data_IF_646277005596
#
_entry.id   IF_646277005596
#
_cell.length_a   1.000
_cell.length_b   1.000
_cell.length_c   1.000
_cell.angle_alpha   90.00
_cell.angle_beta   90.00
_cell.angle_gamma   90.00
#
_symmetry.space_group_name_H-M   'P 1'
#
loop_
_entity.id
_entity.type
_entity.pdbx_description
1 polymer ?
#
# COMPACT_ATOMS: atom_id res chain seq x y z
N UNK A 1 -0.44 1.91 -12.01
CA UNK A 1 -0.81 2.74 -11.90
C UNK A 1 -0.26 4.39 -12.31
N UNK A 2 -1.00 5.56 -12.80
CA UNK A 2 -0.31 6.86 -13.16
C UNK A 2 0.33 7.67 -11.81
N UNK A 3 1.35 8.05 -12.38
CA UNK A 3 2.22 8.89 -11.39
C UNK A 3 1.54 10.43 -11.03
N UNK A 4 1.49 11.08 -10.02
CA UNK A 4 0.53 12.33 -9.70
C UNK A 4 0.65 13.36 -10.82
N UNK A 5 1.93 13.01 -11.81
CA UNK A 5 2.11 13.98 -12.64
C UNK A 5 1.56 13.58 -14.04
N UNK A 6 2.00 12.11 -14.39
CA UNK A 6 1.12 11.73 -15.64
C UNK A 6 -0.42 12.05 -15.40
N UNK A 7 -1.10 11.69 -13.84
CA UNK A 7 -2.42 12.08 -13.41
C UNK A 7 -2.70 13.79 -14.07
N UNK A 8 -2.10 14.33 -13.51
CA UNK A 8 -2.25 16.39 -13.85
C UNK A 8 -2.07 16.62 -15.16
N UNK A 9 -0.82 15.39 -15.66
CA UNK A 9 -1.07 15.86 -17.45
C UNK A 9 -2.38 14.98 -18.42
N UNK A 10 -3.24 14.54 -17.52
CA UNK A 10 -4.01 13.20 -18.00
C UNK A 10 -5.59 14.21 -17.81
N UNK A 11 -5.34 14.76 -16.51
CA UNK A 11 -6.26 16.43 -16.12
C UNK A 11 -6.57 17.16 -16.64
N UNK A 12 -5.60 17.82 -17.43
CA UNK A 12 -5.24 19.16 -18.02
C UNK A 12 -6.47 19.93 -18.42
N UNK A 13 -7.35 19.25 -18.94
CA UNK A 13 -8.65 19.93 -19.96
C UNK A 13 -9.28 20.36 -18.68
N UNK A 14 -9.30 19.39 -17.39
CA UNK A 14 -10.40 19.67 -16.79
C UNK A 14 -9.77 21.00 -15.92
N UNK A 15 -11.14 22.47 -15.31
CA UNK A 15 -11.26 23.55 -14.70
C UNK A 15 -10.58 23.56 -13.36
N UNK A 16 -10.23 21.84 -13.25
CA UNK A 16 -9.57 22.09 -11.29
C UNK A 16 -8.24 22.14 -11.53
N UNK A 17 -7.79 22.98 -10.06
CA UNK A 17 -6.57 23.17 -10.16
C UNK A 17 -6.00 22.71 -9.61
N UNK A 18 -4.49 22.54 -9.45
CA UNK A 18 -3.66 21.48 -8.81
C UNK A 18 -4.07 21.14 -8.31
N UNK A 19 -4.00 21.77 -6.69
CA UNK A 19 -4.65 21.74 -5.12
C UNK A 19 -5.62 20.55 -5.50
N UNK A 20 -6.72 21.20 -5.99
CA UNK A 20 -8.30 20.05 -6.35
C UNK A 20 -7.64 18.99 -7.02
N UNK A 21 -7.19 18.59 -7.86
CA UNK A 21 -6.28 17.23 -8.80
C UNK A 21 -5.62 16.49 -7.80
N UNK A 22 -4.61 17.14 -6.97
CA UNK A 22 -3.66 16.67 -5.75
C UNK A 22 -4.26 15.87 -4.62
N UNK A 23 -6.00 16.46 -4.57
CA UNK A 23 -7.12 16.00 -3.49
C UNK A 23 -7.74 15.08 -4.14
N UNK A 24 -8.07 14.95 -5.25
CA UNK A 24 -8.30 13.87 -5.99
C UNK A 24 -7.75 12.80 -5.98
N UNK A 25 -6.21 12.70 -6.53
CA UNK A 25 -5.55 11.36 -6.72
C UNK A 25 -5.85 10.83 -5.15
N UNK A 26 -5.46 11.97 -4.24
CA UNK A 26 -4.73 11.31 -2.58
C UNK A 26 -6.14 10.36 -2.35
N UNK A 27 -7.18 10.83 -3.02
CA UNK A 27 -8.75 10.14 -2.43
C UNK A 27 -8.72 8.92 -3.47
N UNK A 28 -9.14 9.04 -4.79
CA UNK A 28 -8.86 7.82 -5.79
C UNK A 28 -7.95 7.63 -6.53
N UNK A 29 -6.92 7.73 -5.97
CA UNK A 29 -5.78 7.26 -6.70
C UNK A 29 -5.18 7.13 -8.15
N UNK A 30 -4.37 6.28 -8.90
CA UNK A 30 -3.91 6.59 -9.98
C UNK A 30 -4.19 5.59 -11.06
N UNK A 31 -5.36 4.95 -10.75
CA UNK A 31 -5.68 3.58 -12.02
C UNK A 31 -6.73 4.83 -12.71
N UNK A 32 -6.03 4.09 -14.04
CA UNK A 32 -6.27 4.79 -15.36
C UNK A 32 -7.64 4.66 -15.44
N UNK A 33 -8.22 4.19 -15.37
CA UNK A 33 -9.64 3.44 -15.79
C UNK A 33 -10.63 4.63 -14.86
N UNK A 34 -10.35 4.77 -13.14
CA UNK A 34 -10.90 5.98 -12.55
C UNK A 34 -10.31 7.49 -13.15
N UNK A 35 -8.93 7.77 -13.68
CA UNK A 35 -8.49 8.75 -13.64
C UNK A 35 -9.29 9.18 -15.07
N UNK A 36 -9.70 8.48 -15.99
CA UNK A 36 -10.31 8.53 -17.48
C UNK A 36 -11.71 8.87 -17.44
N UNK A 37 -12.09 8.64 -16.63
CA UNK A 37 -13.90 8.71 -15.88
C UNK A 37 -14.32 9.49 -15.03
N UNK A 38 -15.66 9.99 -15.35
CA UNK A 38 -16.25 10.77 -14.21
C UNK A 38 -17.40 9.98 -13.03
N UNK A 39 -15.85 9.00 -12.40
CA UNK A 39 -17.26 8.33 -11.51
C UNK A 39 -17.42 8.93 -10.27
N UNK A 40 -18.84 9.31 -9.76
CA UNK A 40 -18.62 9.25 -8.27
C UNK A 40 -17.60 8.35 -7.27
N UNK A 41 -18.00 8.72 -6.10
CA UNK A 41 -16.97 8.02 -5.03
C UNK A 41 -17.65 6.92 -5.16
N UNK A 42 -18.64 6.09 -4.93
CA UNK A 42 -18.79 4.70 -4.79
C UNK A 42 -18.66 3.89 -6.01
N UNK A 43 -18.82 4.62 -7.13
CA UNK A 43 -18.36 3.52 -8.43
C UNK A 43 -17.02 3.36 -8.66
N UNK A 44 -15.79 4.26 -8.35
CA UNK A 44 -14.96 4.42 -8.14
C UNK A 44 -14.56 3.42 -7.15
N UNK A 45 -14.41 3.44 -6.14
CA UNK A 45 -14.30 2.36 -4.73
C UNK A 45 -14.88 1.04 -5.32
N UNK A 46 -15.73 0.82 -6.05
CA UNK A 46 -16.22 -0.52 -6.39
C UNK A 46 -15.38 -0.59 -7.40
N UNK A 47 -15.04 -0.02 -8.33
CA UNK A 47 -14.31 -0.36 -10.05
C UNK A 47 -12.76 -1.10 -9.07
N UNK A 48 -12.10 -0.03 -8.06
CA UNK A 48 -10.84 -0.74 -7.54
C UNK A 48 -10.90 -1.84 -6.41
N UNK A 49 -12.11 -2.15 -5.84
CA UNK A 49 -12.57 -3.34 -5.12
C UNK A 49 -12.63 -4.10 -6.46
N UNK A 50 -13.15 -4.40 -7.50
CA UNK A 50 -13.36 -5.18 -8.56
C UNK A 50 -11.76 -5.71 -8.90
N UNK A 51 -10.98 -4.55 -9.22
CA UNK A 51 -9.35 -4.81 -9.90
C UNK A 51 -8.66 -5.97 -8.52
N UNK A 52 -8.31 -5.65 -7.33
CA UNK A 52 -8.48 -6.10 -6.22
C UNK A 52 -8.45 -7.44 -6.54
N UNK A 53 -9.97 -7.61 -6.01
CA UNK A 53 -10.26 -9.12 -6.48
C UNK A 53 -10.06 -9.89 -7.30
N UNK A 54 -9.70 -9.53 -8.31
CA UNK A 54 -9.31 -9.82 -9.31
C UNK A 54 -8.35 -10.12 -9.23
N UNK A 55 -7.20 -9.76 -8.92
CA UNK A 55 -5.82 -9.79 -8.83
C UNK A 55 -5.82 -11.15 -7.83
N UNK A 56 -6.07 -10.70 -6.49
CA UNK A 56 -6.20 -11.78 -5.70
C UNK A 56 -6.59 -12.98 -5.94
N UNK A 57 -7.71 -12.81 -6.31
CA UNK A 57 -8.36 -14.48 -6.74
C UNK A 57 -7.51 -15.29 -7.92
N UNK A 58 -6.99 -14.72 -8.53
CA UNK A 58 -6.25 -15.34 -9.76
C UNK A 58 -5.40 -15.12 -9.80
N UNK A 59 -4.12 -14.45 -9.24
CA UNK A 59 -3.13 -14.15 -8.76
C UNK A 59 -2.40 -14.83 -7.67
N UNK A 60 -3.06 -15.02 -6.81
CA UNK A 60 -2.86 -15.37 -5.12
C UNK A 60 -3.69 -16.30 -4.60
N UNK A 61 -4.53 -16.30 -4.64
CA UNK A 61 -5.52 -17.16 -3.95
C UNK A 61 -5.47 -18.62 -4.93
N UNK A 62 -5.99 -18.67 -6.53
CA UNK A 62 -5.83 -19.94 -7.12
C UNK A 62 -4.39 -20.48 -7.23
N UNK A 63 -3.35 -19.44 -7.61
CA UNK A 63 -2.19 -19.96 -7.53
C UNK A 63 -1.56 -20.58 -6.45
N UNK A 64 -1.69 -20.08 -5.60
CA UNK A 64 -1.01 -20.93 -4.61
C UNK A 64 -1.94 -21.55 -3.60
N UNK A 65 -2.92 -21.87 -3.85
CA UNK A 65 -3.88 -22.72 -3.42
C UNK A 65 -4.39 -22.45 -1.63
N UNK A 66 -4.47 -21.27 -1.28
CA UNK A 66 -5.17 -20.37 -0.45
C UNK A 66 -6.57 -21.34 0.06
N UNK A 67 -6.09 -22.14 1.64
CA UNK A 67 -7.23 -22.77 1.95
C UNK A 67 -8.06 -22.07 2.51
N UNK A 68 -7.47 -21.30 3.56
CA UNK A 68 -8.32 -20.56 4.81
C UNK A 68 -7.81 -18.94 4.33
N UNK A 69 -9.02 -18.51 3.36
CA UNK A 69 -9.12 -17.33 2.60
C UNK A 69 -9.49 -15.88 3.81
N UNK A 70 -10.33 -16.46 4.42
CA UNK A 70 -10.49 -15.30 5.78
C UNK A 70 -9.16 -15.20 6.70
N UNK A 71 -8.47 -16.45 6.70
CA UNK A 71 -7.12 -15.81 6.90
C UNK A 71 -6.39 -14.90 6.73
N UNK A 72 -6.13 -15.33 5.43
CA UNK A 72 -5.57 -13.99 4.19
C UNK A 72 -6.33 -13.05 4.33
N UNK A 73 -7.55 -12.43 4.09
CA UNK A 73 -8.02 -11.32 4.10
C UNK A 73 -8.01 -10.93 5.25
N UNK A 74 -8.09 -11.48 6.29
CA UNK A 74 -7.48 -10.59 7.79
C UNK A 74 -6.15 -10.15 7.68
N UNK A 75 -5.10 -10.92 7.06
CA UNK A 75 -3.87 -10.61 7.01
C UNK A 75 -3.49 -9.16 6.19
N UNK A 76 -4.41 -8.70 5.06
CA UNK A 76 -4.40 -8.00 4.17
C UNK A 76 -4.97 -6.65 5.07
N UNK A 77 -6.40 -7.04 5.31
CA UNK A 77 -6.95 -5.87 6.21
C UNK A 77 -5.56 -5.08 6.86
N UNK A 78 -4.75 -6.38 7.69
CA UNK A 78 -3.86 -5.48 8.84
C UNK A 78 -3.04 -5.06 8.31
N UNK A 79 -2.26 -5.22 6.77
CA UNK A 79 -1.14 -4.48 6.32
C UNK A 79 -2.07 -2.86 5.75
N UNK A 80 -3.38 -2.83 5.44
CA UNK A 80 -3.49 -1.78 4.68
C UNK A 80 -3.45 -0.69 5.78
N UNK A 81 -4.35 -1.59 6.88
CA UNK A 81 -4.53 -0.03 7.63
C UNK A 81 -3.35 0.02 8.45
N UNK A 82 -2.31 -0.62 8.38
CA UNK A 82 -1.15 -0.61 9.07
C UNK A 82 -0.01 0.58 7.38
N UNK A 83 -0.77 0.58 6.77
CA UNK A 83 0.50 1.48 5.58
C UNK A 83 1.17 2.66 6.30
N UNK A 84 2.67 2.29 5.77
CA UNK A 84 3.23 3.76 6.13
C UNK A 84 3.66 3.29 7.61
N UNK A 85 3.41 2.45 8.19
CA UNK A 85 3.58 1.94 9.84
C UNK A 85 4.83 1.05 9.57
N UNK A 86 5.80 0.99 10.45
CA UNK A 86 6.26 -0.25 10.60
C UNK A 86 5.63 -1.62 11.76
N UNK A 87 5.95 -2.72 11.12
CA UNK A 87 5.38 -3.89 12.02
C UNK A 87 6.14 -4.82 11.19
N UNK A 88 6.15 -6.15 12.31
CA UNK A 88 6.45 -7.65 11.55
C UNK A 88 5.61 -8.47 11.69
N UNK A 89 5.96 -9.72 11.02
CA UNK A 89 5.12 -10.81 10.71
C UNK A 89 4.75 -11.64 11.69
N UNK A 90 5.73 -11.31 13.35
CA UNK A 90 5.09 -11.37 14.64
C UNK A 90 4.22 -10.70 15.27
N UNK A 91 4.14 -9.16 15.46
CA UNK A 91 2.90 -8.29 15.49
C UNK A 91 1.81 -8.59 14.76
N UNK A 92 2.30 -9.07 13.32
CA UNK A 92 0.29 -9.64 12.68
C UNK A 92 0.17 -10.90 13.34
N UNK A 93 0.65 -12.05 13.69
CA UNK A 93 1.05 -13.19 14.19
C UNK A 93 0.34 -12.67 15.80
N UNK A 94 0.50 -12.06 16.63
CA UNK A 94 0.61 -11.68 17.80
C UNK A 94 -1.17 -10.99 18.14
N UNK A 95 -1.25 -10.03 16.83
CA UNK A 95 -2.73 -9.31 16.85
C UNK A 95 -3.87 -10.70 16.03
N UNK A 96 -3.48 -11.38 15.51
CA UNK A 96 -4.53 -12.45 14.77
C UNK A 96 -4.65 -13.88 15.85
N UNK A 97 -4.29 -13.65 16.97
CA UNK A 97 -4.16 -14.45 18.25
C UNK A 97 -4.98 -13.92 18.86
N UNK A 98 -4.32 -12.93 19.59
CA UNK A 98 -5.77 -11.88 19.80
C UNK A 98 -7.21 -12.33 19.61
N UNK A 99 -7.47 -11.84 18.12
CA UNK A 99 -8.28 -12.55 17.41
C UNK A 99 -8.90 -14.08 17.69
N UNK A 100 -8.01 -14.77 18.93
CA UNK A 100 -8.83 -16.20 18.36
C UNK A 100 -8.43 -16.78 17.52
N UNK A 101 -7.49 -16.04 16.87
CA UNK A 101 -7.36 -17.04 15.00
C UNK A 101 -5.46 -16.82 15.12
N UNK A 102 -4.99 -18.47 14.88
CA UNK A 102 -4.18 -18.71 14.62
C UNK A 102 -3.54 -19.11 13.25
N UNK A 103 -2.20 -18.32 13.34
CA UNK A 103 -2.09 -18.44 12.26
C UNK A 103 -0.10 -18.43 12.43
N UNK A 104 0.57 -18.93 11.27
CA UNK A 104 2.20 -19.57 11.52
C UNK A 104 2.87 -18.06 11.10
N UNK A 105 3.68 -17.54 11.75
CA UNK A 105 4.96 -16.55 10.69
C UNK A 105 5.14 -17.00 9.93
N UNK A 106 5.27 -18.12 9.60
CA UNK A 106 5.87 -18.37 8.22
C UNK A 106 4.81 -18.53 7.16
N UNK A 107 3.40 -18.33 7.26
CA UNK A 107 2.37 -18.17 6.22
C UNK A 107 2.51 -16.76 5.84
N UNK A 108 2.20 -16.02 7.58
CA UNK A 108 2.50 -14.33 7.07
C UNK A 108 3.47 -14.37 6.11
N UNK A 109 4.51 -14.04 6.41
CA UNK A 109 5.64 -14.11 5.44
C UNK A 109 5.45 -14.44 4.01
N UNK A 110 5.16 -15.47 3.36
CA UNK A 110 4.51 -16.44 2.09
C UNK A 110 3.23 -15.20 1.75
N UNK A 111 2.62 -14.73 2.48
CA UNK A 111 0.97 -13.61 2.22
C UNK A 111 1.54 -12.45 1.96
N UNK A 112 2.57 -12.02 2.63
CA UNK A 112 3.41 -10.79 2.10
C UNK A 112 4.37 -10.38 0.81
N UNK A 113 4.81 -11.91 0.79
CA UNK A 113 5.72 -12.07 -0.86
C UNK A 113 4.74 -12.29 -2.00
N UNK A 114 3.52 -13.00 -1.70
CA UNK A 114 2.55 -12.95 -2.83
C UNK A 114 2.16 -11.52 -2.83
N UNK A 115 1.84 -11.09 -2.15
CA UNK A 115 0.94 -9.13 -2.22
C UNK A 115 1.95 -8.50 -3.00
N UNK A 116 3.25 -8.91 -2.74
CA UNK A 116 4.43 -8.54 -3.58
C UNK A 116 4.17 -8.53 -5.02
N UNK A 117 4.41 -9.94 -5.25
CA UNK A 117 4.63 -10.73 -6.10
C UNK A 117 3.53 -10.10 -7.04
N UNK A 118 2.62 -10.25 -7.03
CA UNK A 118 1.03 -9.37 -7.20
C UNK A 118 0.93 -8.03 -7.36
N UNK A 119 2.19 -7.20 -7.23
CA UNK A 119 2.32 -5.83 -7.08
C UNK A 119 1.04 -5.17 -6.12
N UNK A 120 0.40 -5.66 -5.27
CA UNK A 120 -0.27 -5.16 -4.83
C UNK A 120 0.54 -4.12 -3.11
N UNK A 121 1.49 -4.60 -2.83
CA UNK A 121 2.18 -4.01 -1.43
C UNK A 121 3.70 -3.83 -2.04
N UNK A 122 4.61 -2.93 -1.71
CA UNK A 122 5.90 -2.71 -2.16
C UNK A 122 6.07 -2.56 -0.51
N UNK A 123 7.40 -3.55 -0.11
CA UNK A 123 8.40 -3.53 1.49
C UNK A 123 9.42 -2.26 0.73
N UNK A 124 9.39 -1.59 2.40
CA UNK A 124 10.19 -0.26 2.20
C UNK A 124 11.29 -0.63 2.96
N UNK A 125 12.42 -1.30 3.02
CA UNK A 125 13.45 -1.85 4.48
C UNK A 125 13.73 -0.36 4.84
N UNK A 126 14.86 -0.66 6.34
CA UNK A 126 15.29 0.27 7.20
C UNK A 126 16.65 0.22 6.70
N UNK A 127 16.79 1.65 6.97
CA UNK A 127 18.48 1.66 6.69
C UNK A 127 18.71 2.48 7.87
N UNK A 128 19.59 1.71 8.86
CA UNK A 128 20.44 2.09 10.20
C UNK A 128 21.56 3.21 9.48
N UNK A 129 21.96 4.99 9.69
CA UNK A 129 22.47 5.77 8.71
C UNK A 129 23.73 5.59 9.43
N UNK A 130 23.64 5.18 11.13
CA UNK A 130 25.05 4.80 11.80
C UNK A 130 25.62 3.64 11.10
N UNK A 131 25.38 2.60 11.41
CA UNK A 131 25.79 1.25 10.95
C UNK A 131 26.07 1.07 9.99
N UNK A 132 25.31 2.07 8.64
CA UNK A 132 25.43 2.05 7.42
C UNK A 132 25.17 0.19 6.74
N UNK A 133 23.78 -0.06 7.40
CA UNK A 133 23.78 -1.15 7.00
C UNK A 133 21.92 -1.27 6.86
N UNK A 134 20.96 -2.31 6.08
CA UNK A 134 20.30 -2.50 5.96
C UNK A 134 19.16 -3.02 7.38
N UNK A 135 18.59 -2.87 8.02
CA UNK A 135 17.87 -3.67 8.92
C UNK A 135 16.77 -4.81 8.67
N UNK A 136 16.92 -6.27 8.71
CA UNK A 136 16.50 -7.08 8.34
C UNK A 136 14.77 -7.12 9.16
N UNK A 137 14.27 -6.12 9.68
CA UNK A 137 13.16 -6.14 11.20
C UNK A 137 12.69 -5.14 10.72
N UNK A 138 11.23 -4.81 10.69
CA UNK A 138 10.33 -3.53 10.93
C UNK A 138 10.28 -3.28 9.78
N UNK A 139 10.38 -4.03 9.05
CA UNK A 139 9.58 -2.98 7.08
C UNK A 139 8.44 -1.89 7.43
N UNK A 140 8.24 -1.16 6.76
CA UNK A 140 7.17 -0.38 6.21
C UNK A 140 6.80 -1.08 4.60
N UNK A 141 5.21 -1.05 4.80
CA UNK A 141 4.80 -1.79 3.11
C UNK A 141 3.92 0.06 3.14
N UNK A 142 3.74 0.06 1.37
CA UNK A 142 3.33 0.91 0.92
C UNK A 142 2.29 0.34 0.02
N UNK A 143 1.09 0.52 -0.15
CA UNK A 143 0.46 0.46 -1.66
C UNK A 143 0.63 0.81 -2.69
N UNK A 144 0.45 -0.26 -3.74
CA UNK A 144 0.51 0.46 -5.49
C UNK A 144 -0.05 0.80 -5.24
N UNK A 145 -1.12 1.49 -4.87
CA UNK A 145 -2.18 2.89 -5.30
C UNK A 145 -2.90 2.89 -4.03
N UNK A 146 -3.09 4.16 -3.68
CA UNK A 146 -3.76 4.60 -2.35
C UNK A 146 -5.03 4.13 -2.44
N UNK A 147 -5.94 3.92 -3.27
CA UNK A 147 -7.45 3.91 -3.29
C UNK A 147 -7.58 2.41 -3.28
N UNK A 148 -6.69 1.49 -2.70
CA UNK A 148 -6.58 0.26 -2.34
C UNK A 148 -7.03 0.65 -1.09
N UNK A 149 -6.63 1.67 -0.30
CA UNK A 149 -7.10 1.51 1.20
C UNK A 149 -8.58 2.40 1.08
N UNK A 150 -8.71 2.44 0.39
CA UNK A 150 -10.14 3.76 0.65
C UNK A 150 -11.03 1.91 0.08
N UNK A 151 -10.77 1.69 -0.78
CA UNK A 151 -11.74 0.80 -1.40
C UNK A 151 -11.99 -0.68 -0.67
N UNK A 152 -11.27 -0.87 0.47
CA UNK A 152 -11.29 -2.18 1.35
C UNK A 152 -11.48 -1.94 2.18
N UNK A 153 -11.67 -0.74 3.07
CA UNK A 153 -11.44 0.06 4.46
C UNK A 153 -13.17 0.59 4.39
N UNK A 154 -13.44 1.33 3.14
CA UNK A 154 -14.26 2.43 2.96
C UNK A 154 -13.24 3.98 3.37
N UNK A 155 -13.93 4.93 2.66
CA UNK A 155 -13.25 6.03 3.15
C UNK A 155 -13.69 7.06 4.47
N UNK A 156 -12.63 7.43 5.02
CA UNK A 156 -12.70 8.03 6.27
C UNK A 156 -11.60 8.72 6.28
N UNK A 157 -11.70 10.31 6.33
CA UNK A 157 -10.67 11.53 6.33
C UNK A 157 -9.73 11.50 7.87
N UNK A 158 -9.12 10.53 8.50
CA UNK A 158 -8.42 10.03 9.82
C UNK A 158 -7.46 9.46 8.76
N UNK A 159 -7.61 8.32 7.88
CA UNK A 159 -7.38 7.22 7.13
C UNK A 159 -6.24 8.03 5.92
N UNK A 160 -6.32 8.95 5.92
CA UNK A 160 -5.41 9.81 5.43
C UNK A 160 -3.75 9.99 5.26
N UNK A 161 -3.49 9.48 7.37
CA UNK A 161 -2.37 9.40 7.50
C UNK A 161 -1.34 7.96 6.77
N UNK A 162 -0.43 8.68 6.17
CA UNK A 162 0.32 7.41 5.37
C UNK A 162 -0.10 7.67 3.72
N UNK A 163 -1.24 8.73 3.22
CA UNK A 163 -1.49 8.19 2.14
C UNK A 163 -0.33 9.19 1.41
N UNK A 164 0.26 10.48 1.74
CA UNK A 164 1.67 11.42 1.39
C UNK A 164 2.32 10.20 1.37
N UNK A 165 2.95 10.28 2.03
CA UNK A 165 4.02 9.21 2.14
C UNK A 165 4.15 8.00 1.29
N UNK A 166 3.11 7.23 1.15
CA UNK A 166 2.50 6.61 0.48
C UNK A 166 2.61 6.98 -1.49
N UNK A 167 2.48 8.33 -1.50
CA UNK A 167 2.54 8.51 -2.69
C UNK A 167 3.71 9.04 -3.08
N UNK A 168 4.72 9.51 -1.86
CA UNK A 168 6.31 10.11 -2.29
C UNK A 168 6.97 9.02 -2.49
N UNK A 169 6.52 8.19 -1.87
CA UNK A 169 7.33 6.31 -1.70
C UNK A 169 7.44 5.97 -3.06
N UNK A 170 6.35 6.14 -3.76
CA UNK A 170 5.78 5.67 -5.50
C UNK A 170 6.84 6.27 -6.47
N UNK A 171 6.62 7.67 -5.85
CA UNK A 171 7.39 8.69 -6.79
C UNK A 171 8.45 8.12 -6.64
N UNK A 172 9.39 8.06 -6.07
CA UNK A 172 10.88 7.89 -5.67
C UNK A 172 11.03 6.28 -5.93
N UNK A 173 10.62 5.57 -5.93
CA UNK A 173 10.72 4.54 -6.84
C UNK A 173 10.33 4.46 -8.09
N UNK A 174 9.51 5.44 -8.93
CA UNK A 174 9.33 5.37 -10.31
C UNK A 174 10.43 6.01 -10.76
N UNK A 175 11.36 7.32 -10.65
CA UNK A 175 12.37 7.96 -10.13
C UNK A 175 13.66 6.83 -10.63
N UNK A 176 13.87 5.91 -10.52
CA UNK A 176 14.49 4.92 -10.01
C UNK A 176 15.83 4.46 -9.15
N UNK A 177 15.08 5.16 -7.77
CA UNK A 177 15.57 5.25 -6.31
C UNK A 177 15.86 4.05 -5.32
N UNK A 178 16.61 4.11 -5.09
CA UNK A 178 16.38 2.31 -3.84
C UNK A 178 16.08 3.30 -2.77
N UNK A 179 14.80 2.92 -2.22
CA UNK A 179 13.91 3.74 -1.07
C UNK A 179 14.31 2.69 -0.04
N UNK A 180 15.12 3.77 1.46
CA UNK A 180 14.88 2.76 2.10
C UNK A 180 14.34 3.78 3.76
N UNK A 181 13.70 3.41 4.32
CA UNK A 181 12.86 4.25 5.82
C UNK A 181 14.51 4.57 6.76
N UNK A 182 14.58 5.81 6.73
CA UNK A 182 15.82 6.14 7.66
C UNK A 182 15.76 5.87 8.65
N UNK A 183 16.72 5.09 9.53
CA UNK A 183 17.02 5.10 10.98
C UNK A 183 18.05 6.04 11.45
N UNK A 184 17.82 6.93 12.50
CA UNK A 184 18.93 7.71 13.41
C UNK A 184 19.14 7.69 14.82
N UNK A 185 19.28 7.35 15.68
CA UNK A 185 20.01 6.80 16.62
C UNK A 185 18.28 5.74 16.99
N UNK A 186 17.12 6.76 17.77
CA UNK A 186 15.93 6.84 18.33
C UNK A 186 15.37 7.43 17.14
N UNK A 187 15.54 8.43 16.47
CA UNK A 187 14.74 9.03 15.13
C UNK A 187 14.77 8.49 13.77
N UNK A 188 13.07 8.58 13.27
CA UNK A 188 12.86 7.87 11.89
C UNK A 188 12.82 9.15 10.99
N UNK A 189 13.82 8.58 10.00
CA UNK A 189 13.56 9.40 8.96
C UNK A 189 12.75 9.22 7.70
N UNK A 190 11.47 9.65 7.14
CA UNK A 190 10.66 9.15 6.26
C UNK A 190 11.35 8.28 5.13
N UNK A 191 12.02 8.59 4.80
CA UNK A 191 13.09 8.25 3.53
C UNK A 191 14.37 8.54 3.36
N UNK A 192 14.88 7.53 2.91
CA UNK A 192 16.55 7.69 2.43
C UNK A 192 16.47 6.96 1.11
N UNK A 193 16.80 7.92 -0.45
CA UNK A 193 17.12 7.24 -1.58
C UNK A 193 18.61 7.42 -1.93
N UNK A 194 18.92 6.44 -2.57
CA UNK A 194 20.06 6.46 -2.91
C UNK A 194 19.88 5.64 -4.81
#
# INVERSE_FOLDING_TARGET
TLSIREYLDFKASNALSQKELLGEYIRFGGFTIIAMSQYDEQNAYQIVNGIYHTVVSRDIVKRHRINKQDLFDRVVKFIIENVGKTFSANSISTFLKSEHRKVSVESIYNYLRWLEQAFIIYPCERYDLQGKSILKTQEKYYLADVSLKYALLGYNRKMLDGAMENIVFLELKRRGYDVYIGKNETKEIDFVAT
#
